data_IF_730016994920
#
_entry.id   IF_730016994920
#
_cell.length_a   1.000
_cell.length_b   1.000
_cell.length_c   1.000
_cell.angle_alpha   90.00
_cell.angle_beta   90.00
_cell.angle_gamma   90.00
#
_symmetry.space_group_name_H-M   'P 1'
#
loop_
_entity.id
_entity.type
_entity.pdbx_description
1 polymer ?
#
# COMPACT_ATOMS: atom_id res chain seq x y z
N UNK A 1 8.24 65.84 -13.00
CA UNK A 1 6.78 66.22 -13.97
C UNK A 1 5.90 65.37 -13.06
N UNK A 2 5.21 65.59 -11.97
CA UNK A 2 4.00 66.28 -12.37
C UNK A 2 3.75 66.13 -12.85
N UNK A 3 2.85 65.08 -13.02
CA UNK A 3 1.72 65.36 -13.92
C UNK A 3 0.02 64.85 -12.92
N UNK A 4 -0.19 66.11 -12.81
CA UNK A 4 -1.43 66.64 -11.36
C UNK A 4 -2.72 66.39 -12.35
N UNK A 5 -2.78 65.39 -13.39
CA UNK A 5 -4.07 66.43 -14.25
C UNK A 5 -5.28 65.00 -14.11
N UNK A 6 -4.69 63.86 -13.84
CA UNK A 6 -5.35 62.50 -13.69
C UNK A 6 -6.28 62.04 -12.30
N UNK A 7 -6.77 62.81 -11.49
CA UNK A 7 -6.69 62.56 -10.53
C UNK A 7 -8.54 62.80 -9.98
N UNK A 8 -8.89 63.38 -10.99
CA UNK A 8 -10.84 64.23 -10.89
C UNK A 8 -11.50 63.70 -12.24
N UNK A 9 -11.58 61.71 -12.09
CA UNK A 9 -12.65 61.92 -12.05
C UNK A 9 -12.78 60.34 -11.00
N UNK A 10 -12.09 59.96 -10.32
CA UNK A 10 -11.85 58.26 -10.19
C UNK A 10 -13.27 58.03 -8.52
N UNK A 11 -12.73 59.33 -7.84
CA UNK A 11 -14.02 58.63 -6.53
C UNK A 11 -15.26 58.72 -7.44
N UNK A 12 -15.85 59.75 -8.26
CA UNK A 12 -17.47 59.30 -8.50
C UNK A 12 -17.56 58.18 -8.95
N UNK A 13 -16.74 57.84 -9.75
CA UNK A 13 -16.67 56.49 -10.44
C UNK A 13 -16.50 54.60 -9.98
N UNK A 14 -15.74 55.52 -8.61
CA UNK A 14 -15.79 54.62 -7.54
C UNK A 14 -16.80 54.31 -6.93
N UNK A 15 -17.54 55.80 -6.82
CA UNK A 15 -18.60 55.35 -5.98
C UNK A 15 -19.86 54.98 -7.08
N UNK A 16 -20.58 55.30 -7.93
CA UNK A 16 -21.09 54.56 -8.86
C UNK A 16 -21.28 53.34 -8.89
N UNK A 17 -19.83 52.85 -9.24
CA UNK A 17 -19.65 51.14 -9.08
C UNK A 17 -19.82 50.16 -7.54
N UNK A 18 -19.54 51.07 -6.50
CA UNK A 18 -20.16 50.71 -4.94
C UNK A 18 -21.81 50.81 -5.24
N UNK A 19 -22.31 51.64 -6.25
CA UNK A 19 -23.80 51.63 -5.64
C UNK A 19 -24.35 51.05 -6.58
N UNK A 20 -23.95 50.35 -7.67
CA UNK A 20 -24.40 49.40 -8.85
C UNK A 20 -23.90 48.18 -7.93
N UNK A 21 -23.43 48.48 -6.95
CA UNK A 21 -23.52 46.68 -5.63
C UNK A 21 -24.09 46.62 -4.85
N UNK A 22 -24.99 47.88 -4.16
CA UNK A 22 -25.75 48.16 -3.52
C UNK A 22 -25.02 48.68 -1.69
N UNK A 23 -23.86 49.10 -2.29
CA UNK A 23 -22.69 49.42 -1.54
C UNK A 23 -22.44 50.67 -0.97
N UNK A 24 -22.26 51.51 0.06
CA UNK A 24 -21.51 53.00 -0.08
C UNK A 24 -20.26 53.02 0.16
N UNK A 25 -19.87 54.11 -0.48
CA UNK A 25 -18.37 54.92 -0.20
C UNK A 25 -18.79 55.66 1.03
N UNK A 26 -17.49 55.36 2.42
CA UNK A 26 -17.54 56.38 3.17
C UNK A 26 -16.38 57.03 2.52
N UNK A 27 -15.75 56.92 2.40
CA UNK A 27 -14.82 57.89 2.18
C UNK A 27 -14.74 58.94 0.99
N UNK A 28 -14.40 59.83 1.97
CA UNK A 28 -14.63 61.44 1.09
C UNK A 28 -13.80 61.99 -0.06
N UNK A 29 -12.58 61.39 0.00
CA UNK A 29 -11.32 61.97 -0.78
C UNK A 29 -10.67 60.64 -1.84
N UNK A 30 -10.66 60.75 -3.01
CA UNK A 30 -9.56 60.18 -3.29
C UNK A 30 -7.92 60.25 -3.22
N UNK A 31 -7.82 58.99 -3.24
CA UNK A 31 -6.04 59.32 -2.57
C UNK A 31 -5.30 58.75 -4.09
N UNK A 32 -5.46 57.31 -4.00
CA UNK A 32 -4.90 56.91 -5.20
C UNK A 32 -5.55 55.17 -5.90
N UNK A 33 -4.98 54.73 -6.67
CA UNK A 33 -6.20 53.34 -7.33
C UNK A 33 -5.57 52.18 -6.66
N UNK A 34 -4.36 52.20 -5.75
CA UNK A 34 -4.28 51.08 -4.74
C UNK A 34 -4.60 51.34 -3.36
N UNK A 35 -5.11 52.78 -3.36
CA UNK A 35 -4.98 53.36 -1.61
C UNK A 35 -6.33 52.64 -1.22
N UNK A 36 -6.77 52.26 -0.09
CA UNK A 36 -7.89 51.44 1.02
C UNK A 36 -8.87 52.27 0.90
N UNK A 37 -9.98 51.87 0.78
CA UNK A 37 -11.67 52.96 0.80
C UNK A 37 -12.11 52.17 1.77
N UNK A 38 -12.81 53.02 2.23
CA UNK A 38 -13.61 52.43 3.67
C UNK A 38 -15.08 52.30 3.02
N UNK A 39 -15.94 51.31 3.03
CA UNK A 39 -17.23 51.22 2.55
C UNK A 39 -17.98 50.54 3.42
N UNK A 40 -19.95 50.72 3.31
CA UNK A 40 -20.33 50.32 3.79
C UNK A 40 -21.28 48.77 2.54
N UNK A 41 -21.64 47.59 3.27
CA UNK A 41 -22.82 47.33 2.56
C UNK A 41 -24.29 47.33 2.66
N UNK A 42 -24.94 47.22 1.80
CA UNK A 42 -26.08 47.13 1.54
C UNK A 42 -27.17 46.68 3.77
N UNK A 43 -26.53 45.34 4.12
CA UNK A 43 -26.56 45.22 5.40
C UNK A 43 -25.70 46.45 7.04
N UNK A 44 -25.07 47.41 6.30
CA UNK A 44 -24.44 48.09 7.03
C UNK A 44 -23.21 47.83 7.40
N UNK A 45 -22.33 46.30 7.13
CA UNK A 45 -21.33 46.28 7.74
C UNK A 45 -20.09 47.08 6.62
N UNK A 46 -19.19 47.81 7.56
CA UNK A 46 -18.35 48.71 7.10
C UNK A 46 -16.54 47.49 6.81
N UNK A 47 -16.33 47.49 5.87
CA UNK A 47 -15.06 47.11 5.37
C UNK A 47 -14.21 47.95 4.70
N UNK A 48 -12.62 47.72 4.58
CA UNK A 48 -11.76 48.33 3.65
C UNK A 48 -11.68 47.43 2.45
N UNK A 49 -11.27 48.18 1.31
CA UNK A 49 -10.99 47.73 0.08
C UNK A 49 -10.71 48.83 -1.15
N UNK A 50 -9.56 47.75 -1.81
CA UNK A 50 -8.70 48.79 -2.96
C UNK A 50 -9.23 48.78 -3.97
N UNK A 51 -9.19 50.47 -4.50
CA UNK A 51 -10.24 50.58 -5.62
C UNK A 51 -10.15 50.06 -7.14
N UNK A 52 -9.12 49.59 -6.94
CA UNK A 52 -8.76 48.88 -8.08
C UNK A 52 -9.23 47.31 -8.35
N UNK A 53 -9.64 46.73 -7.34
CA UNK A 53 -10.35 45.63 -7.13
C UNK A 53 -11.82 45.87 -7.03
N UNK A 54 -12.29 46.62 -7.35
CA UNK A 54 -13.89 46.96 -7.52
C UNK A 54 -14.01 47.59 -8.90
N UNK A 55 -13.26 48.11 -9.42
CA UNK A 55 -13.19 48.91 -10.82
C UNK A 55 -13.21 48.33 -11.74
N UNK A 56 -11.84 47.20 -11.97
CA UNK A 56 -11.82 46.04 -12.39
C UNK A 56 -11.99 44.79 -12.57
N UNK A 57 -12.46 44.38 -11.76
CA UNK A 57 -13.21 43.09 -11.02
C UNK A 57 -14.13 42.88 -12.59
N UNK A 58 -13.93 41.14 -13.04
CA UNK A 58 -15.27 41.06 -13.68
C UNK A 58 -16.35 40.22 -13.25
N UNK A 59 -16.98 39.95 -11.26
CA UNK A 59 -17.38 38.86 -10.64
C UNK A 59 -17.99 40.35 -9.69
N UNK A 60 -19.14 40.15 -9.19
CA UNK A 60 -19.55 40.69 -8.45
C UNK A 60 -18.74 40.85 -6.68
N UNK A 61 -18.62 41.83 -6.14
CA UNK A 61 -17.76 41.87 -4.57
C UNK A 61 -18.74 41.84 -3.84
N UNK A 62 -18.11 40.83 -3.09
CA UNK A 62 -19.68 40.14 -1.87
C UNK A 62 -19.14 40.52 -0.74
N UNK A 63 -19.26 41.02 0.24
CA UNK A 63 -19.27 41.37 1.52
C UNK A 63 -19.09 40.41 2.62
N UNK A 64 -17.58 39.94 2.98
CA UNK A 64 -17.50 39.14 3.85
C UNK A 64 -17.85 38.55 5.20
N UNK A 65 -18.43 39.69 5.79
CA UNK A 65 -19.46 39.55 6.67
C UNK A 65 -20.66 38.78 6.34
N UNK A 66 -21.87 39.84 5.07
CA UNK A 66 -23.12 39.05 4.96
C UNK A 66 -22.50 37.81 4.62
N UNK A 67 -21.70 36.79 3.83
CA UNK A 67 -21.38 35.73 3.40
C UNK A 67 -21.11 34.72 4.92
N UNK A 68 -20.68 35.51 5.89
CA UNK A 68 -20.33 34.56 7.10
C UNK A 68 -21.96 34.07 7.63
N UNK A 69 -22.64 35.03 7.89
CA UNK A 69 -24.05 35.55 8.14
C UNK A 69 -25.18 34.21 7.12
N UNK A 70 -24.88 34.68 6.20
CA UNK A 70 -25.59 33.73 4.75
C UNK A 70 -25.33 32.41 5.24
N UNK A 71 -23.82 32.04 5.25
CA UNK A 71 -23.56 30.60 5.57
C UNK A 71 -23.99 30.16 7.05
N UNK A 72 -24.23 30.82 8.21
CA UNK A 72 -24.40 30.52 8.98
C UNK A 72 -25.70 30.28 9.65
N UNK A 73 -26.80 30.92 8.62
CA UNK A 73 -28.22 31.01 8.30
C UNK A 73 -28.42 29.53 7.90
N UNK A 74 -28.27 29.25 6.28
CA UNK A 74 -28.29 27.86 5.91
C UNK A 74 -27.31 26.91 6.36
N UNK A 75 -26.74 26.82 6.95
CA UNK A 75 -26.19 25.63 8.07
C UNK A 75 -26.67 25.25 9.26
N UNK A 76 -27.55 26.74 9.82
CA UNK A 76 -28.64 26.25 11.26
C UNK A 76 -29.65 25.72 10.82
N UNK A 77 -30.17 26.11 9.10
CA UNK A 77 -31.45 25.22 8.44
C UNK A 77 -31.56 23.78 8.21
N UNK A 78 -30.25 23.82 7.47
CA UNK A 78 -29.87 22.52 7.29
C UNK A 78 -30.16 21.58 8.61
N UNK A 79 -29.50 22.19 9.65
CA UNK A 79 -29.54 21.72 11.09
C UNK A 79 -31.05 21.12 11.56
N UNK A 80 -31.61 22.57 11.82
CA UNK A 80 -33.17 22.45 12.46
C UNK A 80 -34.11 21.70 11.22
N UNK A 81 -33.47 22.06 9.86
CA UNK A 81 -34.83 20.75 8.86
C UNK A 81 -34.45 19.54 9.02
N UNK A 82 -33.47 19.01 9.76
CA UNK A 82 -33.51 17.36 10.02
C UNK A 82 -33.42 17.30 11.27
N UNK A 83 -34.30 17.97 12.84
CA UNK A 83 -34.53 17.74 14.00
C UNK A 83 -33.21 17.89 14.61
N UNK A 84 -32.19 18.27 14.06
CA UNK A 84 -30.62 18.43 14.92
C UNK A 84 -30.83 19.86 15.49
N UNK A 85 -29.49 20.26 17.00
CA UNK A 85 -29.21 20.91 17.64
C UNK A 85 -27.59 20.95 17.70
N UNK A 86 -27.22 22.11 17.48
CA UNK A 86 -25.95 22.67 18.22
C UNK A 86 -25.73 22.48 19.80
N UNK A 87 -25.38 21.34 20.24
CA UNK A 87 -25.17 20.99 21.79
C UNK A 87 -23.94 21.75 22.42
N UNK A 88 -22.90 22.00 22.08
CA UNK A 88 -22.36 23.52 22.28
C UNK A 88 -21.23 24.33 21.44
N UNK A 89 -20.97 25.33 21.52
CA UNK A 89 -20.27 26.45 21.01
C UNK A 89 -20.55 27.18 19.35
N UNK A 90 -20.24 27.77 19.39
CA UNK A 90 -20.52 29.10 17.89
C UNK A 90 -19.98 28.17 16.89
N UNK A 91 -21.24 28.60 15.63
CA UNK A 91 -20.84 28.14 13.99
C UNK A 91 -20.08 29.71 13.93
N UNK A 92 -18.85 28.90 13.75
CA UNK A 92 -16.90 29.69 13.33
C UNK A 92 -17.41 29.70 11.78
N UNK A 93 -17.97 28.34 10.99
CA UNK A 93 -17.42 28.48 9.31
C UNK A 93 -17.65 26.63 9.42
N UNK A 94 -17.09 26.43 8.39
CA UNK A 94 -17.49 24.76 7.55
C UNK A 94 -16.34 24.08 8.02
N UNK A 95 -14.95 24.69 8.15
CA UNK A 95 -13.61 23.93 8.45
C UNK A 95 -13.88 23.23 10.12
N UNK A 96 -14.18 24.04 11.18
CA UNK A 96 -14.62 23.46 12.71
C UNK A 96 -15.17 22.55 12.32
N UNK A 97 -15.26 21.20 13.98
CA UNK A 97 -15.81 20.37 14.10
C UNK A 97 -16.89 20.68 15.50
N UNK A 98 -18.44 20.37 15.30
CA UNK A 98 -19.28 20.79 15.79
C UNK A 98 -19.92 19.82 16.33
N UNK A 99 -20.50 19.78 17.79
CA UNK A 99 -21.27 18.68 18.09
C UNK A 99 -22.28 18.85 18.30
N UNK A 100 -23.10 17.75 17.89
CA UNK A 100 -24.45 18.06 16.90
C UNK A 100 -25.51 16.67 18.15
N UNK A 101 -26.68 17.27 17.92
CA UNK A 101 -27.81 16.27 19.18
C UNK A 101 -28.89 15.94 17.75
N UNK A 102 -28.88 15.08 17.08
CA UNK A 102 -30.30 14.91 16.44
C UNK A 102 -31.56 14.67 17.72
N UNK A 103 -32.98 14.50 16.70
CA UNK A 103 -33.68 14.33 17.43
C UNK A 103 -34.67 12.72 17.81
N UNK A 104 -33.34 11.97 17.66
CA UNK A 104 -33.43 10.89 18.58
C UNK A 104 -32.50 10.90 19.75
N UNK A 105 -31.81 12.37 20.03
CA UNK A 105 -30.67 12.16 21.11
C UNK A 105 -29.68 11.83 21.01
N UNK A 106 -29.28 11.32 19.88
CA UNK A 106 -27.79 10.64 19.64
C UNK A 106 -26.95 12.05 19.70
N UNK A 107 -25.81 12.35 20.05
CA UNK A 107 -24.69 13.15 19.99
C UNK A 107 -23.42 12.61 19.29
N UNK A 108 -23.30 13.50 18.27
CA UNK A 108 -21.84 13.13 17.53
C UNK A 108 -21.34 13.99 17.13
N UNK A 109 -20.12 14.03 16.53
CA UNK A 109 -19.13 15.59 16.32
C UNK A 109 -19.21 14.91 14.46
N UNK A 110 -19.03 16.23 14.17
CA UNK A 110 -19.11 16.55 12.12
C UNK A 110 -18.66 18.06 12.04
N UNK A 111 -17.32 17.97 11.21
CA UNK A 111 -17.15 18.94 10.48
C UNK A 111 -18.48 19.59 9.66
N UNK A 112 -18.29 21.07 10.01
CA UNK A 112 -19.26 22.35 9.36
C UNK A 112 -19.81 22.12 7.36
N UNK A 113 -18.78 21.48 7.07
CA UNK A 113 -18.45 21.24 5.69
C UNK A 113 -19.34 20.11 5.46
N UNK A 114 -19.39 18.99 6.20
CA UNK A 114 -19.92 17.91 6.10
C UNK A 114 -21.45 17.70 6.39
N UNK A 115 -22.02 18.62 7.09
CA UNK A 115 -23.16 18.63 7.59
C UNK A 115 -23.80 19.38 6.62
N UNK A 116 -22.96 20.63 5.60
CA UNK A 116 -23.78 21.23 4.34
C UNK A 116 -23.56 20.34 3.22
N UNK A 117 -23.31 19.38 3.08
CA UNK A 117 -23.30 18.58 2.15
C UNK A 117 -23.76 17.29 2.23
N UNK A 118 -24.57 17.81 3.33
CA UNK A 118 -25.18 16.28 3.34
C UNK A 118 -25.52 14.81 4.65
N UNK A 119 -24.39 15.22 4.73
CA UNK A 119 -24.11 14.22 5.83
C UNK A 119 -24.53 13.94 6.76
N UNK A 120 -25.26 13.18 8.08
CA UNK A 120 -26.25 12.86 9.20
C UNK A 120 -25.90 12.40 10.67
N UNK A 121 -26.37 12.12 11.40
CA UNK A 121 -26.09 11.45 12.36
C UNK A 121 -25.46 10.10 11.89
N UNK A 122 -24.61 9.34 12.30
CA UNK A 122 -23.86 7.91 11.86
C UNK A 122 -24.85 6.86 12.51
N UNK A 123 -25.58 7.01 13.90
CA UNK A 123 -26.44 5.91 14.40
C UNK A 123 -28.00 6.05 14.24
N UNK A 124 -28.09 6.92 13.38
CA UNK A 124 -29.59 7.07 12.80
C UNK A 124 -29.54 6.50 11.65
N UNK A 125 -28.36 6.82 10.55
CA UNK A 125 -28.26 6.29 9.03
C UNK A 125 -27.87 4.77 9.72
N UNK A 126 -27.01 4.80 10.67
CA UNK A 126 -27.06 2.92 10.68
C UNK A 126 -28.48 2.05 10.95
N UNK A 127 -29.10 2.82 11.78
CA UNK A 127 -30.22 2.10 12.14
C UNK A 127 -31.14 2.30 10.99
N UNK A 128 -31.62 3.28 10.35
CA UNK A 128 -32.52 2.91 9.23
C UNK A 128 -31.77 1.94 7.92
N UNK A 129 -30.53 2.11 7.91
CA UNK A 129 -30.04 1.19 7.19
C UNK A 129 -29.75 -0.49 7.37
N UNK A 130 -29.65 -0.85 9.10
CA UNK A 130 -30.28 -1.86 9.64
C UNK A 130 -31.60 -2.36 9.27
N UNK A 131 -32.32 -1.49 9.57
CA UNK A 131 -34.00 -1.55 9.34
C UNK A 131 -34.50 -2.25 7.60
N UNK A 132 -33.93 -1.33 6.73
CA UNK A 132 -34.17 -1.49 5.37
C UNK A 132 -32.65 -3.04 4.87
N UNK A 133 -32.23 -3.47 5.96
CA UNK A 133 -31.46 -5.02 5.87
C UNK A 133 -32.16 -5.71 6.49
N UNK A 134 -33.02 -5.47 7.39
CA UNK A 134 -33.81 -6.39 8.05
C UNK A 134 -35.16 -6.60 6.86
N UNK A 135 -35.26 -5.89 5.75
CA UNK A 135 -36.16 -6.37 5.12
C UNK A 135 -35.89 -7.66 3.94
N UNK A 136 -36.08 -8.75 4.64
CA UNK A 136 -37.12 -9.91 4.44
C UNK A 136 -36.53 -10.63 3.19
N UNK A 137 -35.97 -10.03 2.11
CA UNK A 137 -35.43 -11.17 1.18
C UNK A 137 -34.07 -11.86 1.14
N UNK A 138 -33.27 -10.84 2.31
CA UNK A 138 -32.07 -11.52 1.87
C UNK A 138 -31.80 -12.83 1.73
N UNK A 139 -32.34 -13.38 2.58
CA UNK A 139 -32.32 -15.17 2.94
C UNK A 139 -33.20 -15.77 1.76
N UNK A 140 -34.22 -15.51 1.28
CA UNK A 140 -34.90 -15.73 -0.30
C UNK A 140 -33.73 -15.79 -1.25
N UNK A 141 -34.01 -14.23 -1.74
CA UNK A 141 -32.37 -14.13 -2.53
C UNK A 141 -31.08 -15.25 -2.56
N UNK A 142 -30.72 -15.32 -1.15
CA UNK A 142 -29.82 -16.43 -1.02
C UNK A 142 -30.03 -18.19 -1.74
N UNK A 143 -31.26 -18.34 -1.09
CA UNK A 143 -31.79 -19.40 -1.29
C UNK A 143 -32.36 -19.36 -3.17
N UNK A 144 -32.57 -18.62 -4.19
CA UNK A 144 -32.69 -18.52 -5.23
C UNK A 144 -31.46 -18.49 -6.16
N UNK A 145 -30.49 -17.97 -5.20
CA UNK A 145 -29.22 -18.02 -6.26
C UNK A 145 -28.31 -19.63 -5.89
N UNK A 146 -28.59 -19.97 -4.84
CA UNK A 146 -28.33 -21.28 -4.45
C UNK A 146 -28.80 -22.16 -5.47
N UNK A 147 -30.28 -22.15 -6.06
CA UNK A 147 -31.61 -22.80 -6.70
C UNK A 147 -30.43 -22.26 -8.24
N UNK A 148 -30.70 -21.67 -8.59
CA UNK A 148 -30.66 -20.89 -9.76
C UNK A 148 -29.36 -22.04 -9.88
N UNK A 149 -27.59 -22.25 -9.29
CA UNK A 149 -27.07 -23.08 -9.22
C UNK A 149 -26.74 -24.10 -9.49
N UNK A 150 -27.68 -25.39 -8.84
CA UNK A 150 -28.22 -26.34 -9.10
C UNK A 150 -27.72 -27.05 -7.56
N UNK A 151 -28.02 -26.04 -6.39
CA UNK A 151 -27.83 -26.14 -5.32
C UNK A 151 -28.30 -25.72 -4.00
N UNK A 152 -28.05 -25.80 -2.76
CA UNK A 152 -28.83 -25.49 -1.71
C UNK A 152 -28.45 -24.46 -0.40
N UNK A 153 -28.86 -23.57 -0.25
CA UNK A 153 -28.22 -22.62 0.92
C UNK A 153 -29.14 -23.60 2.34
N UNK A 154 -28.19 -23.56 3.25
CA UNK A 154 -28.36 -24.18 4.32
C UNK A 154 -28.73 -23.53 5.47
N UNK A 155 -28.67 -22.25 5.22
CA UNK A 155 -28.86 -21.22 6.32
C UNK A 155 -30.20 -20.87 6.72
N UNK A 156 -30.82 -20.83 7.76
CA UNK A 156 -32.28 -20.81 8.43
C UNK A 156 -32.75 -19.17 8.88
N UNK A 157 -31.09 -18.00 8.91
CA UNK A 157 -31.75 -17.22 9.45
C UNK A 157 -30.44 -15.80 8.24
N UNK A 158 -30.91 -14.72 8.20
CA UNK A 158 -30.30 -14.19 7.42
C UNK A 158 -29.76 -12.63 8.11
N UNK A 159 -28.00 -12.66 8.53
CA UNK A 159 -27.80 -10.98 9.23
C UNK A 159 -26.88 -10.27 8.13
N UNK A 160 -26.86 -9.29 8.14
CA UNK A 160 -26.11 -8.05 7.23
C UNK A 160 -24.80 -8.37 7.53
N UNK A 161 -23.81 -8.67 7.44
CA UNK A 161 -22.32 -8.60 7.34
C UNK A 161 -21.47 -9.87 6.70
N UNK A 162 -19.87 -10.04 7.18
CA UNK A 162 -18.97 -10.53 6.77
C UNK A 162 -19.71 -12.25 7.03
N UNK A 163 -20.24 -12.33 7.35
CA UNK A 163 -21.16 -13.83 8.46
C UNK A 163 -21.16 -14.82 6.83
N UNK A 164 -20.68 -15.77 7.07
CA UNK A 164 -20.73 -16.72 6.00
C UNK A 164 -21.52 -17.90 6.36
N UNK A 165 -22.15 -18.05 5.13
CA UNK A 165 -23.24 -18.78 5.17
C UNK A 165 -23.11 -20.52 4.44
N UNK A 166 -23.55 -21.47 5.37
CA UNK A 166 -23.50 -22.80 4.70
C UNK A 166 -23.96 -23.23 3.39
N UNK A 167 -23.63 -23.61 2.35
CA UNK A 167 -24.27 -23.86 0.91
C UNK A 167 -23.63 -25.56 0.79
N UNK A 168 -24.45 -26.11 -0.15
CA UNK A 168 -24.42 -27.52 -0.58
C UNK A 168 -24.84 -27.49 -2.28
N UNK A 169 -23.91 -27.84 -3.00
CA UNK A 169 -24.03 -27.85 -4.54
C UNK A 169 -24.60 -29.76 -4.68
N UNK A 170 -25.46 -29.23 -6.42
CA UNK A 170 -25.55 -30.46 -6.62
C UNK A 170 -24.22 -32.11 -6.33
N UNK A 171 -23.14 -32.01 -6.25
CA UNK A 171 -22.21 -32.47 -6.60
C UNK A 171 -21.95 -32.61 -4.84
N UNK A 172 -22.77 -32.48 -3.75
CA UNK A 172 -22.80 -32.61 -2.55
C UNK A 172 -21.76 -31.59 -2.06
N UNK A 173 -21.26 -31.25 -2.50
CA UNK A 173 -19.81 -29.89 -1.62
C UNK A 173 -20.32 -29.68 -0.89
N UNK A 174 -20.01 -29.54 0.56
CA UNK A 174 -20.64 -28.31 1.22
C UNK A 174 -19.61 -27.65 1.47
N UNK A 175 -20.03 -25.71 1.63
CA UNK A 175 -18.71 -24.93 2.15
C UNK A 175 -19.80 -23.70 2.76
N UNK A 176 -18.72 -22.95 3.40
CA UNK A 176 -19.09 -21.60 4.10
C UNK A 176 -18.64 -20.65 3.32
N UNK A 177 -19.93 -19.40 2.66
CA UNK A 177 -19.19 -18.07 2.01
C UNK A 177 -20.47 -16.61 2.45
N UNK A 178 -19.87 -16.00 2.04
CA UNK A 178 -20.36 -14.79 2.29
C UNK A 178 -21.43 -14.53 1.03
N UNK A 179 -22.67 -14.14 1.86
CA UNK A 179 -23.75 -13.82 0.98
C UNK A 179 -24.02 -12.87 -0.30
N UNK A 180 -22.79 -11.71 -0.16
CA UNK A 180 -22.46 -11.28 -1.22
C UNK A 180 -21.61 -11.97 -2.31
N UNK A 181 -20.59 -13.06 -2.30
CA UNK A 181 -20.32 -13.65 -2.95
C UNK A 181 -20.65 -14.20 -3.76
N UNK A 182 -21.97 -14.78 -3.06
CA UNK A 182 -22.90 -16.12 -3.73
C UNK A 182 -23.60 -15.09 -4.52
N UNK A 183 -24.37 -14.10 -4.23
CA UNK A 183 -25.01 -13.49 -4.99
C UNK A 183 -23.93 -12.46 -6.27
N UNK A 184 -22.85 -12.30 -6.27
CA UNK A 184 -22.36 -11.72 -7.44
C UNK A 184 -21.68 -12.93 -8.27
N UNK A 185 -22.37 -14.46 -8.06
CA UNK A 185 -22.06 -15.25 -8.80
C UNK A 185 -21.06 -16.70 -8.35
N UNK A 186 -20.04 -16.66 -7.41
CA UNK A 186 -19.19 -17.15 -6.43
C UNK A 186 -20.04 -18.13 -6.28
N UNK A 187 -19.94 -19.60 -6.31
CA UNK A 187 -20.72 -20.73 -6.04
C UNK A 187 -19.78 -21.76 -5.30
N UNK A 188 -19.35 -23.17 -6.01
CA UNK A 188 -18.57 -24.02 -5.58
C UNK A 188 -17.27 -24.41 -6.19
N UNK A 189 -15.95 -23.33 -5.19
CA UNK A 189 -14.95 -23.81 -5.58
C UNK A 189 -14.39 -24.82 -6.15
N UNK A 190 -14.81 -26.28 -5.87
CA UNK A 190 -14.32 -27.59 -5.67
C UNK A 190 -14.83 -27.73 -7.39
N UNK A 191 -16.32 -27.88 -7.45
CA UNK A 191 -16.95 -27.72 -9.01
C UNK A 191 -16.11 -26.75 -9.81
N UNK A 192 -15.69 -25.34 -10.23
CA UNK A 192 -15.68 -24.37 -10.29
C UNK A 192 -13.86 -24.60 -10.99
N UNK A 193 -12.83 -25.29 -10.18
CA UNK A 193 -11.75 -26.13 -9.98
C UNK A 193 -11.84 -26.99 -11.03
N UNK A 194 -12.23 -28.28 -10.65
CA UNK A 194 -12.72 -29.60 -11.97
C UNK A 194 -13.24 -28.67 -13.66
N UNK A 195 -14.13 -27.87 -13.46
CA UNK A 195 -14.48 -27.13 -14.49
C UNK A 195 -13.51 -26.76 -15.52
N UNK A 196 -12.82 -25.91 -15.01
CA UNK A 196 -11.42 -25.01 -14.95
C UNK A 196 -10.75 -26.27 -15.86
N UNK A 197 -10.14 -27.41 -14.93
CA UNK A 197 -9.00 -28.20 -15.02
C UNK A 197 -9.95 -28.45 -16.36
N UNK A 198 -10.74 -29.14 -16.78
CA UNK A 198 -11.24 -29.85 -17.99
C UNK A 198 -10.99 -28.65 -19.27
N UNK A 199 -11.43 -27.51 -19.24
CA UNK A 199 -11.51 -26.53 -19.55
C UNK A 199 -10.14 -26.05 -20.40
N UNK A 200 -8.65 -25.83 -19.02
CA UNK A 200 -7.30 -25.81 -19.59
C UNK A 200 -6.85 -27.36 -20.20
N UNK A 201 -7.78 -27.45 -21.68
CA UNK A 201 -7.36 -29.10 -22.41
C UNK A 201 -5.80 -28.89 -22.59
N UNK A 202 -5.71 -30.57 -21.67
CA UNK A 202 -3.99 -30.91 -21.60
C UNK A 202 -3.53 -30.77 -23.08
N UNK A 203 -2.18 -30.16 -22.68
CA UNK A 203 -1.64 -29.73 -24.14
C UNK A 203 -1.17 -31.09 -24.44
N UNK A 204 -1.56 -31.22 -25.29
CA UNK A 204 -1.34 -32.90 -26.56
C UNK A 204 0.30 -33.07 -26.57
N UNK A 205 0.68 -32.09 -26.58
CA UNK A 205 2.06 -32.27 -26.86
C UNK A 205 2.87 -31.75 -25.31
N UNK A 206 2.05 -32.02 -24.42
CA UNK A 206 3.10 -31.38 -23.03
C UNK A 206 3.61 -32.41 -22.54
N UNK A 207 3.60 -33.59 -22.48
CA UNK A 207 3.81 -34.75 -22.16
C UNK A 207 5.30 -34.58 -23.10
N UNK A 208 5.50 -34.40 -24.66
CA UNK A 208 6.57 -34.63 -25.75
C UNK A 208 7.39 -33.72 -25.08
N UNK A 209 7.11 -32.19 -24.59
CA UNK A 209 8.32 -30.89 -24.23
C UNK A 209 8.66 -31.33 -23.10
N UNK A 210 7.89 -31.81 -22.29
CA UNK A 210 8.33 -32.32 -20.76
C UNK A 210 9.44 -33.29 -21.05
N UNK A 211 9.72 -34.28 -21.77
CA UNK A 211 10.58 -34.89 -21.84
C UNK A 211 11.94 -34.33 -23.01
N UNK A 212 11.77 -33.40 -23.43
CA UNK A 212 12.39 -32.77 -24.76
C UNK A 212 13.03 -31.62 -23.89
N UNK A 213 12.55 -30.94 -22.65
CA UNK A 213 13.29 -29.92 -21.67
C UNK A 213 14.15 -31.29 -21.12
N UNK A 214 13.74 -32.25 -20.82
CA UNK A 214 14.69 -33.45 -19.90
C UNK A 214 15.67 -33.75 -20.39
N UNK A 215 15.80 -33.72 -21.66
CA UNK A 215 16.83 -34.09 -22.73
C UNK A 215 17.97 -33.15 -22.67
N UNK A 216 16.95 -32.08 -23.15
CA UNK A 216 18.07 -31.00 -23.25
C UNK A 216 19.20 -30.63 -21.76
N UNK A 217 19.05 -30.89 -20.59
CA UNK A 217 19.13 -30.99 -19.57
C UNK A 217 19.93 -32.11 -18.85
N UNK A 218 20.13 -32.81 -20.11
CA UNK A 218 21.29 -34.06 -20.10
C UNK A 218 20.14 -35.27 -18.79
N UNK A 219 19.02 -35.12 -18.96
CA UNK A 219 18.29 -36.70 -18.51
C UNK A 219 16.67 -36.48 -18.72
N UNK A 220 15.99 -37.66 -18.13
CA UNK A 220 15.19 -38.14 -18.79
C UNK A 220 13.63 -38.06 -17.66
N UNK A 221 12.66 -37.49 -18.26
CA UNK A 221 11.43 -37.97 -17.45
C UNK A 221 10.78 -38.85 -17.89
N UNK A 222 10.72 -39.62 -16.87
CA UNK A 222 10.15 -41.03 -16.53
C UNK A 222 8.76 -40.80 -16.41
N UNK A 223 7.81 -39.85 -16.66
CA UNK A 223 6.26 -40.21 -16.86
C UNK A 223 5.63 -40.43 -18.11
N UNK A 224 4.60 -41.06 -17.92
CA UNK A 224 4.20 -41.64 -18.92
C UNK A 224 2.70 -40.92 -19.46
N UNK A 225 2.54 -40.31 -19.28
CA UNK A 225 1.29 -39.37 -18.72
C UNK A 225 1.31 -37.62 -18.35
N UNK A 226 1.28 -36.47 -19.39
CA UNK A 226 0.96 -35.51 -18.93
C UNK A 226 -0.76 -34.89 -18.38
N UNK A 227 -0.96 -34.76 -17.08
CA UNK A 227 -1.83 -34.48 -16.81
C UNK A 227 -1.66 -32.54 -16.13
N UNK A 228 -1.41 -32.14 -16.68
CA UNK A 228 -1.10 -30.40 -16.17
C UNK A 228 0.28 -29.98 -16.05
N UNK A 229 0.26 -28.53 -16.10
CA UNK A 229 1.63 -28.21 -15.86
C UNK A 229 2.15 -28.09 -14.44
N UNK A 230 0.89 -28.01 -13.58
CA UNK A 230 1.14 -27.90 -12.25
C UNK A 230 1.35 -29.24 -11.39
N UNK A 231 1.21 -30.19 -11.86
CA UNK A 231 1.23 -31.44 -11.47
C UNK A 231 3.03 -31.76 -11.51
N UNK A 232 2.80 -33.28 -10.32
CA UNK A 232 4.69 -33.81 -10.39
C UNK A 232 5.12 -34.75 -11.37
N UNK A 233 6.35 -34.63 -12.03
CA UNK A 233 6.56 -35.68 -12.74
C UNK A 233 8.11 -36.43 -12.12
N UNK A 234 7.99 -37.64 -12.69
CA UNK A 234 9.67 -38.25 -11.91
C UNK A 234 10.46 -37.74 -13.07
N UNK A 235 11.61 -37.32 -12.96
CA UNK A 235 12.85 -37.08 -13.53
C UNK A 235 14.17 -37.83 -12.85
N UNK A 236 14.82 -38.29 -13.88
CA UNK A 236 16.27 -39.00 -13.51
C UNK A 236 17.87 -38.07 -14.39
N UNK A 237 18.82 -37.22 -13.71
CA UNK A 237 19.40 -36.95 -14.58
C UNK A 237 20.72 -37.50 -15.08
N UNK A 238 21.68 -36.98 -15.79
CA UNK A 238 22.88 -37.77 -15.85
C UNK A 238 23.95 -38.83 -15.18
N UNK A 239 23.72 -38.01 -13.99
CA UNK A 239 24.25 -38.55 -12.95
C UNK A 239 23.55 -39.65 -11.83
N UNK A 240 22.63 -39.97 -12.22
CA UNK A 240 22.03 -41.12 -11.78
C UNK A 240 20.66 -40.25 -10.72
N UNK A 241 20.56 -39.10 -10.39
CA UNK A 241 19.59 -38.88 -9.28
C UNK A 241 18.29 -38.53 -10.09
N UNK A 242 17.26 -39.43 -8.78
CA UNK A 242 16.01 -39.04 -9.23
C UNK A 242 15.25 -38.28 -8.34
N UNK A 243 14.24 -37.61 -8.52
CA UNK A 243 13.44 -36.34 -7.98
C UNK A 243 12.25 -36.54 -8.85
N UNK A 244 11.14 -36.01 -8.07
CA UNK A 244 9.70 -35.11 -8.70
C UNK A 244 10.13 -33.71 -8.84
N UNK A 245 9.28 -33.21 -9.91
CA UNK A 245 9.39 -31.65 -10.03
C UNK A 245 8.37 -31.38 -10.84
N UNK A 246 7.29 -30.06 -10.53
CA UNK A 246 6.63 -29.67 -11.41
C UNK A 246 7.07 -29.24 -12.96
N UNK A 247 6.09 -29.46 -13.72
CA UNK A 247 6.30 -29.66 -15.27
C UNK A 247 6.66 -27.96 -15.38
N UNK A 248 6.04 -26.82 -14.96
CA UNK A 248 5.88 -25.64 -14.65
C UNK A 248 7.64 -25.18 -14.52
N UNK A 249 8.12 -25.97 -13.39
CA UNK A 249 8.97 -25.59 -12.80
C UNK A 249 10.85 -26.31 -13.99
N UNK A 250 10.56 -27.13 -14.45
CA UNK A 250 11.65 -27.63 -15.45
C UNK A 250 11.66 -26.70 -16.70
N UNK A 251 10.72 -26.08 -17.36
CA UNK A 251 10.21 -25.04 -18.30
C UNK A 251 10.88 -23.87 -17.78
N UNK A 252 11.08 -23.62 -16.25
CA UNK A 252 11.59 -22.35 -15.74
C UNK A 252 12.99 -22.63 -15.69
N UNK A 253 13.43 -23.49 -16.00
CA UNK A 253 14.99 -24.22 -16.28
C UNK A 253 15.68 -24.57 -14.28
N UNK A 254 14.61 -25.33 -13.49
CA UNK A 254 15.28 -25.70 -12.67
C UNK A 254 15.23 -27.58 -12.78
N UNK A 255 16.16 -28.06 -12.14
CA UNK A 255 16.82 -29.02 -12.88
C UNK A 255 17.27 -30.30 -11.50
N UNK A 256 18.31 -30.53 -11.21
CA UNK A 256 18.84 -31.51 -10.72
C UNK A 256 19.41 -30.40 -9.07
N UNK A 257 18.69 -30.39 -8.32
CA UNK A 257 19.10 -29.81 -6.87
C UNK A 257 20.43 -30.53 -6.63
N UNK A 258 20.37 -31.67 -6.93
CA UNK A 258 21.35 -32.49 -6.25
C UNK A 258 22.94 -32.32 -6.91
N UNK A 259 22.76 -32.30 -8.45
CA UNK A 259 24.05 -32.19 -8.83
C UNK A 259 24.23 -30.17 -9.12
N UNK A 260 22.85 -29.43 -8.93
CA UNK A 260 23.23 -27.76 -8.18
C UNK A 260 24.21 -28.13 -7.47
N UNK A 261 23.81 -28.70 -6.54
CA UNK A 261 23.96 -28.54 -5.04
C UNK A 261 26.03 -29.22 -4.99
N UNK A 262 26.23 -30.57 -5.84
CA UNK A 262 27.16 -30.40 -6.07
C UNK A 262 28.27 -29.73 -6.86
N UNK A 263 27.76 -29.14 -7.65
CA UNK A 263 28.36 -28.01 -8.51
C UNK A 263 28.63 -26.68 -7.35
N UNK A 264 27.97 -26.59 -6.46
CA UNK A 264 27.85 -25.36 -5.50
C UNK A 264 28.87 -25.32 -4.52
N UNK A 265 29.21 -26.64 -4.43
CA UNK A 265 30.42 -27.78 -3.19
C UNK A 265 31.92 -26.57 -3.90
N UNK A 266 32.13 -25.43 -3.34
CA UNK A 266 33.61 -25.06 -3.66
C UNK A 266 34.73 -26.28 -3.35
N UNK A 267 35.82 -26.74 -4.18
CA UNK A 267 36.74 -27.06 -3.65
C UNK A 267 37.32 -26.58 -2.54
N UNK A 268 38.62 -27.88 -1.70
CA UNK A 268 39.42 -26.91 -1.01
C UNK A 268 40.99 -26.30 -1.61
N UNK A 269 40.94 -26.70 -2.61
CA UNK A 269 41.79 -26.01 -3.67
C UNK A 269 41.21 -24.40 -4.30
N UNK A 270 39.97 -24.77 -4.60
CA UNK A 270 39.52 -22.77 -4.45
C UNK A 270 39.79 -21.79 -3.05
N UNK A 271 39.61 -22.58 -2.36
CA UNK A 271 39.65 -22.26 -0.83
C UNK A 271 41.18 -21.59 -0.99
N UNK A 272 42.70 -22.15 -1.04
CA UNK A 272 43.84 -22.46 -1.45
C UNK A 272 44.38 -21.17 -1.70
N UNK A 273 43.46 -20.82 -3.19
CA UNK A 273 43.80 -20.19 -4.07
C UNK A 273 43.42 -18.88 -3.76
N UNK A 274 41.70 -18.86 -3.00
CA UNK A 274 41.59 -17.57 -2.25
C UNK A 274 42.05 -17.04 -1.53
N UNK A 275 43.08 -17.77 -0.56
CA UNK A 275 43.76 -17.46 0.79
C UNK A 275 45.21 -16.68 -0.39
N UNK A 276 45.58 -17.48 -1.43
CA UNK A 276 46.84 -16.98 -1.96
C UNK A 276 46.69 -15.89 -2.49
N UNK A 277 45.71 -15.10 -3.66
CA UNK A 277 45.15 -14.10 -3.78
C UNK A 277 45.27 -12.99 -2.86
N UNK A 278 45.18 -13.22 -1.51
CA UNK A 278 45.20 -12.28 -0.60
C UNK A 278 46.59 -12.45 0.32
N UNK A 279 47.64 -12.89 -0.36
CA UNK A 279 48.85 -13.13 0.53
C UNK A 279 49.13 -13.93 1.42
N UNK A 280 47.67 -15.04 1.63
CA UNK A 280 47.99 -15.54 2.71
C UNK A 280 47.94 -17.16 2.26
N UNK A 281 47.46 -18.11 3.62
CA UNK A 281 47.36 -19.55 3.42
C UNK A 281 46.14 -19.90 3.97
N UNK A 282 45.44 -21.13 3.22
CA UNK A 282 44.02 -21.61 3.96
C UNK A 282 44.71 -22.93 4.39
N UNK A 283 44.59 -23.18 5.96
CA UNK A 283 45.74 -24.25 6.64
C UNK A 283 44.38 -25.39 6.65
N UNK A 284 43.52 -25.26 6.13
CA UNK A 284 42.96 -26.62 6.24
C UNK A 284 42.81 -27.29 5.18
N UNK A 285 42.62 -28.41 5.20
CA UNK A 285 42.86 -29.67 4.09
C UNK A 285 41.51 -30.41 3.41
N UNK A 286 40.64 -29.98 4.46
CA UNK A 286 39.01 -30.64 3.89
C UNK A 286 38.64 -29.26 3.53
N UNK A 287 37.21 -29.41 3.29
CA UNK A 287 36.24 -28.92 2.82
C UNK A 287 34.85 -29.61 2.85
N UNK A 288 34.04 -29.00 3.59
CA UNK A 288 32.78 -29.58 4.14
C UNK A 288 31.83 -28.44 3.90
N UNK A 289 31.60 -27.89 3.10
CA UNK A 289 30.87 -27.12 2.60
C UNK A 289 30.58 -25.36 3.37
N UNK A 290 30.17 -24.49 2.76
CA UNK A 290 29.52 -23.22 2.55
C UNK A 290 29.67 -22.49 4.13
N UNK A 291 29.29 -23.73 5.35
CA UNK A 291 28.78 -23.59 6.29
C UNK A 291 29.72 -24.20 7.42
N UNK A 292 31.08 -24.27 6.90
CA UNK A 292 31.75 -24.89 7.88
C UNK A 292 32.81 -23.87 7.93
N UNK A 293 33.46 -23.70 9.43
CA UNK A 293 34.40 -22.83 9.17
C UNK A 293 35.54 -23.39 8.85
N UNK A 294 36.44 -22.57 8.02
CA UNK A 294 37.93 -23.13 7.74
C UNK A 294 39.48 -21.98 8.35
N UNK A 295 40.51 -22.59 8.51
CA UNK A 295 41.18 -22.27 9.05
C UNK A 295 42.55 -21.57 7.92
N UNK A 296 42.77 -20.38 8.25
CA UNK A 296 43.24 -19.39 7.55
C UNK A 296 43.94 -18.73 8.32
N UNK A 297 45.30 -18.01 7.39
CA UNK A 297 46.51 -17.57 7.98
C UNK A 297 46.95 -16.31 7.18
N UNK A 298 47.41 -15.15 7.55
CA UNK A 298 47.43 -13.88 6.57
C UNK A 298 48.56 -13.63 6.36
N UNK A 299 48.92 -12.85 5.17
CA UNK A 299 50.81 -11.84 5.45
C UNK A 299 51.01 -11.85 6.47
N UNK A 300 50.53 -11.17 7.67
CA UNK A 300 51.62 -10.94 8.79
C UNK A 300 51.22 -12.27 10.03
N UNK A 301 51.12 -13.35 9.35
CA UNK A 301 51.18 -14.61 10.35
C UNK A 301 49.67 -14.51 11.23
N UNK A 302 48.61 -13.58 11.67
CA UNK A 302 48.02 -14.09 12.56
C UNK A 302 47.26 -15.72 11.83
N UNK A 303 46.29 -16.43 12.56
CA UNK A 303 45.76 -17.56 12.27
C UNK A 303 44.39 -17.40 13.49
N UNK A 304 43.30 -17.71 11.98
CA UNK A 304 41.97 -17.67 12.71
C UNK A 304 41.34 -18.36 12.05
N UNK A 305 40.03 -18.70 12.14
CA UNK A 305 38.76 -19.79 11.87
C UNK A 305 37.54 -18.77 11.42
N UNK A 306 37.08 -18.96 9.75
CA UNK A 306 35.86 -18.32 9.54
C UNK A 306 35.87 -19.03 8.39
N UNK A 307 34.08 -18.44 8.19
CA UNK A 307 33.03 -18.95 7.47
C UNK A 307 33.76 -19.00 5.82
N UNK A 308 33.88 -19.66 4.62
CA UNK A 308 34.64 -19.14 3.26
C UNK A 308 33.53 -17.85 2.51
N UNK A 309 32.60 -17.71 3.23
CA UNK A 309 31.18 -16.54 2.51
C UNK A 309 32.30 -15.30 3.12
N UNK A 310 32.84 -15.23 4.50
CA UNK A 310 32.78 -14.16 4.91
C UNK A 310 34.61 -13.23 4.00
N UNK A 311 35.28 -14.60 3.90
CA UNK A 311 36.11 -14.16 3.36
C UNK A 311 36.28 -14.06 1.91
N UNK A 312 34.98 -14.60 1.33
CA UNK A 312 34.82 -13.82 -0.66
C UNK A 312 33.70 -12.66 -0.08
N UNK A 313 33.51 -12.54 1.08
CA UNK A 313 32.69 -10.65 0.99
C UNK A 313 33.85 -10.01 1.24
N UNK A 314 34.81 -10.00 1.34
CA UNK A 314 36.17 -9.19 1.77
C UNK A 314 36.30 -8.96 3.62
N UNK A 315 36.18 -10.07 4.14
CA UNK A 315 36.28 -10.13 5.55
C UNK A 315 37.60 -10.86 5.58
N UNK A 316 38.51 -10.37 5.92
CA UNK A 316 40.31 -11.27 5.43
C UNK A 316 40.62 -11.34 7.22
N UNK A 317 41.42 -10.47 7.71
CA UNK A 317 42.53 -11.22 8.80
C UNK A 317 41.45 -10.08 10.07
N UNK A 318 40.88 -10.38 11.30
CA UNK A 318 40.22 -9.48 12.25
C UNK A 318 42.06 -8.82 12.98
N UNK A 319 42.55 -9.44 13.15
CA UNK A 319 43.50 -8.89 13.67
C UNK A 319 44.49 -7.91 12.74
N UNK A 320 44.60 -8.25 11.51
CA UNK A 320 44.79 -7.10 10.85
C UNK A 320 44.12 -5.66 10.63
N UNK A 321 42.54 -5.82 10.25
CA UNK A 321 41.69 -4.88 10.25
C UNK A 321 41.48 -3.99 12.15
N UNK A 322 41.91 -4.79 13.07
CA UNK A 322 41.88 -3.97 14.34
C UNK A 322 43.29 -2.80 14.06
N UNK A 323 44.55 -3.81 14.25
CA UNK A 323 45.93 -2.97 13.47
C UNK A 323 45.95 -1.88 12.68
N UNK A 324 44.41 -1.91 11.59
CA UNK A 324 44.49 -0.98 10.68
C UNK A 324 43.54 0.32 11.48
N UNK A 325 43.20 0.62 12.63
CA UNK A 325 42.10 1.32 13.02
C UNK A 325 42.92 1.70 13.88
N UNK A 326 44.25 1.03 14.82
CA UNK A 326 44.91 1.98 15.99
C UNK A 326 45.96 2.82 15.23
N UNK A 327 45.15 3.76 16.36
CA UNK A 327 46.23 5.29 15.87
C UNK A 327 47.65 4.65 16.50
N UNK A 328 48.40 5.77 16.16
CA UNK A 328 49.95 5.32 16.24
C UNK A 328 50.12 5.91 17.73
N UNK A 329 49.50 6.45 18.17
CA UNK A 329 49.59 6.73 19.40
C UNK A 329 49.52 5.82 20.66
N UNK A 330 48.90 4.91 19.97
CA UNK A 330 48.69 3.51 21.10
C UNK A 330 49.06 2.60 20.71
N UNK A 331 51.08 2.53 20.62
CA UNK A 331 51.70 1.39 20.02
C UNK A 331 51.53 0.09 20.96
N UNK A 332 50.95 0.51 22.54
CA UNK A 332 50.99 -0.32 23.88
C UNK A 332 49.77 -1.89 23.40
N UNK A 333 48.50 -0.76 22.47
CA UNK A 333 47.41 -1.72 21.78
C UNK A 333 47.82 -2.37 20.75
N UNK A 334 49.16 -1.81 19.63
CA UNK A 334 49.21 -2.30 18.44
C UNK A 334 49.96 -3.97 18.90
N UNK A 335 51.01 -3.80 19.50
CA UNK A 335 51.78 -4.79 20.27
C UNK A 335 50.78 -6.32 20.66
N UNK A 336 49.69 -5.53 20.94
CA UNK A 336 48.94 -6.60 21.40
C UNK A 336 48.24 -7.58 20.12
N UNK A 337 48.49 -7.05 19.21
CA UNK A 337 47.45 -7.77 17.90
C UNK A 337 48.68 -7.96 16.72
N UNK A 338 50.10 -7.76 16.78
CA UNK A 338 50.95 -7.94 16.27
C UNK A 338 51.24 -9.80 16.30
N UNK A 339 51.17 -10.72 15.38
CA UNK A 339 51.74 -11.84 15.27
C UNK A 339 52.69 -12.23 16.31
N UNK A 340 52.77 -12.63 17.29
CA UNK A 340 54.31 -12.79 17.51
C UNK A 340 54.62 -14.27 17.27
N UNK A 341 56.08 -14.11 16.70
CA UNK A 341 56.07 -15.03 15.92
C UNK A 341 56.33 -16.44 16.49
N UNK A 342 55.81 -17.79 15.48
CA UNK A 342 56.44 -19.11 16.08
C UNK A 342 55.86 -19.38 14.57
N UNK A 343 57.07 -19.30 13.55
CA UNK A 343 56.85 -20.60 12.24
C UNK A 343 56.84 -21.51 12.56
N UNK A 344 56.18 -22.80 12.50
CA UNK A 344 56.20 -24.18 12.44
C UNK A 344 57.47 -24.60 11.56
N UNK A 345 58.56 -24.96 11.85
CA UNK A 345 59.56 -25.40 11.06
C UNK A 345 58.82 -26.52 10.43
#
# INVERSE_FOLDING_TARGET
>A
MNDAGEQAPMLPRLQECLNAYGWRCLSTTWSDSNARYQIACARGHTFERIATTLLYRTSAPKCAECEAEDLRERWFATVSARGGELVEGVFTGLQPRYRLRCADGHEWEAQGRKIAEGSWCPACARAERAEENRHTDGLARLHAAAEAKGGRCLATDYTIGRRKYPFECAQGHRWEAEGHEVLRGRWCGRCAKRANAAQRGIDPAGLKRLQDAAREQGGQCLAAEYRGSTEKYPFRCAAGHEWQAKASQIWLGHWCRQCADLNLRSSIEEMQALAATRGGLCLSTEYHGKGVKLTWQCHRGHVWETRPLNVRAGNWCPQCAILDRVRAKNNWKRKRYEATGKLPI
#
